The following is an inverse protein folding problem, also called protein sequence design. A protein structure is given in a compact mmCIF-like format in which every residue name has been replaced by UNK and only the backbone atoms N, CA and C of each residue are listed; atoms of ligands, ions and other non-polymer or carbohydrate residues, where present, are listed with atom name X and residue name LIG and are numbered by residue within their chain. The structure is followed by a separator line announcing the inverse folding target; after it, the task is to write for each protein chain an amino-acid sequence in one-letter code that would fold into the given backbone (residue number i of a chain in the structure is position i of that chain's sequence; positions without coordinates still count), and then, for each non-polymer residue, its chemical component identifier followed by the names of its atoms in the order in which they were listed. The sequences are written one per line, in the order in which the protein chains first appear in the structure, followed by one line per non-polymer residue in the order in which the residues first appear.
data_IF_614503030742
#
_entry.id   IF_614503030742
#
_cell.length_a   1.000
_cell.length_b   1.000
_cell.length_c   1.000
_cell.angle_alpha   90.00
_cell.angle_beta   90.00
_cell.angle_gamma   90.00
#
_symmetry.space_group_name_H-M   'P 1'
#
loop_
_entity.id
_entity.type
_entity.pdbx_description
1 polymer ?
#
# COMPACT_ATOMS: atom_id res chain seq x y z
N UNK A 1 13.16 -24.66 -2.59
CA UNK A 1 12.77 -24.34 -0.87
C UNK A 1 12.71 -22.77 -1.17
N UNK A 2 13.65 -21.81 -0.90
CA UNK A 2 13.57 -20.57 -1.47
C UNK A 2 12.42 -19.83 -2.39
N UNK A 3 12.91 -20.36 -3.62
CA UNK A 3 11.88 -19.67 -4.98
C UNK A 3 10.22 -20.29 -4.56
N UNK A 4 10.11 -21.08 -4.25
CA UNK A 4 8.84 -22.00 -3.56
C UNK A 4 7.74 -20.57 -3.21
N UNK A 5 8.77 -20.81 -1.97
CA UNK A 5 7.87 -19.51 -0.91
C UNK A 5 7.68 -18.09 -1.14
N UNK A 6 9.06 -17.67 -2.31
CA UNK A 6 8.71 -16.42 -2.47
C UNK A 6 7.62 -16.32 -3.78
N UNK A 7 7.33 -18.01 -4.27
CA UNK A 7 6.15 -17.66 -5.18
C UNK A 7 5.01 -17.47 -4.44
N UNK A 8 4.81 -18.85 -3.54
CA UNK A 8 3.96 -18.29 -2.15
C UNK A 8 3.86 -17.01 -1.95
N UNK A 9 4.55 -16.20 -1.23
CA UNK A 9 4.50 -15.12 -0.69
C UNK A 9 4.09 -13.80 -1.80
N UNK A 10 4.44 -13.85 -2.90
CA UNK A 10 4.27 -12.90 -4.02
C UNK A 10 2.69 -13.18 -4.41
N UNK A 11 1.82 -14.14 -4.49
CA UNK A 11 0.59 -14.80 -4.78
C UNK A 11 -0.39 -13.87 -4.07
N UNK A 12 -0.20 -13.99 -2.45
CA UNK A 12 -0.44 -14.04 -1.51
C UNK A 12 -1.07 -12.29 -0.95
N UNK A 13 0.49 -11.46 -1.66
CA UNK A 13 0.08 -10.02 -1.29
C UNK A 13 -0.42 -9.36 -2.72
N UNK A 14 -0.67 -10.18 -4.13
CA UNK A 14 -0.76 -9.38 -5.21
C UNK A 14 -2.02 -8.26 -4.96
N UNK A 15 -3.42 -9.16 -4.43
CA UNK A 15 -4.80 -8.52 -3.89
C UNK A 15 -4.05 -7.48 -2.81
N UNK A 16 -3.13 -7.10 -1.90
CA UNK A 16 -2.88 -6.32 -0.92
C UNK A 16 -2.23 -4.67 -1.57
N UNK A 17 -3.15 -3.87 -0.76
CA UNK A 17 -2.94 -2.45 -0.92
C UNK A 17 -2.54 -1.51 0.11
N UNK A 18 -1.60 -0.79 -0.15
CA UNK A 18 -1.35 0.41 0.95
C UNK A 18 -2.02 1.36 0.68
N UNK A 19 -2.64 2.33 1.77
CA UNK A 19 -3.48 3.63 0.84
C UNK A 19 -2.68 4.21 2.25
N UNK A 20 -2.45 5.53 1.64
CA UNK A 20 -1.39 6.66 2.46
C UNK A 20 -1.54 8.27 2.15
N UNK A 21 -1.89 8.72 3.00
CA UNK A 21 -1.99 10.11 2.85
C UNK A 21 -3.59 10.58 2.76
N UNK A 22 -4.34 9.49 3.11
CA UNK A 22 -5.79 9.65 3.03
C UNK A 22 -6.19 10.36 4.28
N UNK A 23 -6.93 11.37 4.70
CA UNK A 23 -7.13 12.63 5.72
C UNK A 23 -8.26 11.30 6.00
N UNK A 24 -8.47 11.70 8.02
CA UNK A 24 -9.58 10.58 8.29
C UNK A 24 -9.37 11.81 9.47
N UNK A 25 -10.05 13.21 9.62
CA UNK A 25 -10.00 14.19 10.82
C UNK A 25 -11.56 13.63 11.61
N UNK A 26 -12.17 12.69 11.08
CA UNK A 26 -13.41 12.12 11.87
C UNK A 26 -13.01 10.76 12.54
N UNK A 27 -12.11 10.48 12.35
CA UNK A 27 -11.71 9.41 12.79
C UNK A 27 -12.67 7.88 12.43
N UNK A 28 -13.35 7.74 10.86
CA UNK A 28 -14.39 6.84 10.38
C UNK A 28 -13.62 5.55 10.52
N UNK A 29 -14.73 5.19 10.43
CA UNK A 29 -14.41 3.07 10.75
C UNK A 29 -13.62 3.16 9.06
N UNK A 30 -12.67 2.13 8.39
CA UNK A 30 -11.70 2.16 8.04
C UNK A 30 -12.32 1.17 6.56
N UNK A 31 -13.17 0.46 6.78
CA UNK A 31 -14.59 -0.02 5.69
C UNK A 31 -14.94 1.21 5.42
N UNK A 32 -16.16 2.15 5.98
CA UNK A 32 -16.58 3.65 5.50
C UNK A 32 -15.53 3.83 4.68
N UNK A 33 -14.16 4.60 5.19
CA UNK A 33 -13.31 5.15 4.12
C UNK A 33 -12.60 5.29 3.44
N UNK A 34 -12.74 3.90 3.50
CA UNK A 34 -12.26 3.25 2.12
C UNK A 34 -13.35 2.90 1.07
N UNK A 35 -14.47 2.79 1.33
CA UNK A 35 -15.66 2.94 0.48
C UNK A 35 -16.17 4.54 -0.15
N UNK A 36 -15.95 5.26 0.48
CA UNK A 36 -15.86 6.73 0.41
C UNK A 36 -14.50 7.35 -0.45
N UNK A 37 -13.36 6.75 0.21
CA UNK A 37 -12.62 6.81 -1.25
C UNK A 37 -12.35 6.39 -2.64
N UNK A 38 -13.20 4.79 -2.78
CA UNK A 38 -13.61 4.16 -3.76
C UNK A 38 -14.49 4.75 -4.52
N UNK A 39 -15.99 5.55 -3.92
CA UNK A 39 -17.11 5.87 -4.87
C UNK A 39 -16.83 6.86 -5.28
N UNK A 40 -16.05 8.24 -3.60
CA UNK A 40 -16.32 9.73 -3.79
C UNK A 40 -14.91 10.35 -4.58
N UNK A 41 -14.08 9.16 -4.66
CA UNK A 41 -12.29 10.56 -4.88
C UNK A 41 -12.48 9.32 -6.88
N UNK A 42 -12.61 7.79 -6.25
CA UNK A 42 -11.80 7.31 -7.57
C UNK A 42 -12.98 6.52 -8.65
N UNK A 43 -14.23 7.48 -8.17
CA UNK A 43 -14.94 7.09 -8.93
C UNK A 43 -15.59 5.57 -9.23
N UNK A 44 -15.77 4.26 -8.70
CA UNK A 44 -16.20 3.50 -8.97
C UNK A 44 -17.60 3.08 -8.71
N UNK A 45 -17.65 2.44 -9.25
CA UNK A 45 -19.27 2.24 -9.15
C UNK A 45 -19.81 1.07 -8.64
N UNK A 46 -20.77 1.68 -7.10
CA UNK A 46 -21.50 0.68 -6.63
C UNK A 46 -21.92 -0.06 -6.67
N UNK A 47 -22.31 -0.72 -8.13
CA UNK A 47 -23.08 -1.68 -8.63
C UNK A 47 -21.80 -3.04 -9.11
N UNK A 48 -20.91 -2.16 -8.94
CA UNK A 48 -19.11 -3.46 -9.57
C UNK A 48 -19.43 -4.22 -7.88
N UNK A 49 -19.97 -3.78 -6.70
CA UNK A 49 -19.77 -4.25 -5.62
C UNK A 49 -18.21 -3.78 -4.89
N UNK A 50 -17.83 -4.34 -3.86
CA UNK A 50 -17.12 -4.38 -3.10
C UNK A 50 -15.30 -3.72 -3.07
N UNK A 51 -14.92 -2.72 -3.21
CA UNK A 51 -13.38 -2.21 -3.80
C UNK A 51 -12.73 -2.91 -3.04
N UNK A 52 -12.66 -3.17 -1.52
CA UNK A 52 -11.47 -2.91 -0.20
C UNK A 52 -12.30 -4.41 0.78
N UNK A 53 -11.43 -4.85 1.20
CA UNK A 53 -11.80 -6.09 2.35
C UNK A 53 -10.86 -6.23 2.70
N UNK A 54 -11.12 -6.33 4.06
CA UNK A 54 -9.87 -6.57 5.31
C UNK A 54 -9.00 -5.50 5.54
N UNK A 55 -9.56 -4.46 5.70
CA UNK A 55 -8.99 -2.74 5.99
C UNK A 55 -8.29 -2.68 7.69
N UNK A 56 -6.88 -2.86 7.87
CA UNK A 56 -6.18 -2.68 8.97
C UNK A 56 -5.07 -1.47 9.36
N UNK A 57 -4.77 -1.00 9.77
CA UNK A 57 -3.73 0.12 9.96
C UNK A 57 -2.44 -0.41 9.79
N UNK A 58 -1.61 0.46 9.10
CA UNK A 58 -0.18 0.04 8.60
C UNK A 58 0.58 0.88 8.75
N UNK A 59 0.57 1.72 10.02
CA UNK A 59 1.40 2.92 10.64
C UNK A 59 1.19 4.22 10.02
N UNK A 60 1.88 5.18 9.98
CA UNK A 60 1.67 6.97 9.59
C UNK A 60 2.57 7.00 8.78
N UNK A 61 1.75 7.49 7.36
CA UNK A 61 2.60 7.92 6.56
C UNK A 61 2.26 9.71 6.36
N UNK A 62 3.27 10.69 6.87
CA UNK A 62 3.45 11.64 7.47
C UNK A 62 2.79 11.49 8.55
N UNK A 63 1.27 12.98 8.82
CA UNK A 63 0.44 13.35 9.22
C UNK A 63 -0.37 12.36 9.43
N UNK A 64 -1.07 10.84 8.49
CA UNK A 64 -1.86 10.43 7.97
C UNK A 64 -2.09 8.91 8.37
N UNK A 65 -2.80 8.48 9.06
CA UNK A 65 -2.75 6.64 9.28
C UNK A 65 -2.77 6.04 7.76
N UNK A 66 -1.99 5.04 7.61
CA UNK A 66 -1.33 4.34 6.12
C UNK A 66 -2.81 3.23 6.24
N UNK A 67 -3.36 2.75 5.42
CA UNK A 67 -4.36 1.75 5.80
C UNK A 67 -3.69 0.64 4.63
N UNK A 68 -4.05 -0.68 5.13
CA UNK A 68 -3.50 -1.89 4.24
C UNK A 68 -4.91 -2.34 4.15
N UNK A 69 -5.11 -2.92 2.79
CA UNK A 69 -6.72 -3.64 2.71
C UNK A 69 -6.28 -4.56 1.59
N UNK A 70 -6.91 -5.57 1.57
CA UNK A 70 -7.76 -6.36 0.14
C UNK A 70 -8.22 -5.97 -0.69
N UNK A 71 -7.78 -5.07 -1.93
CA UNK A 71 -8.63 -5.01 -3.17
C UNK A 71 -8.73 -5.89 -3.79
N UNK A 72 -10.35 -6.14 -4.30
CA UNK A 72 -10.95 -6.57 -5.88
C UNK A 72 -10.26 -6.57 -6.78
N UNK A 73 -10.64 -7.00 -7.89
CA UNK A 73 -9.75 -7.58 -9.35
C UNK A 73 -10.38 -6.87 -10.24
N UNK A 74 -11.68 -6.58 -9.93
CA UNK A 74 -12.54 -5.37 -10.88
C UNK A 74 -12.39 -4.00 -10.24
N UNK A 75 -11.93 -3.34 -8.91
CA UNK A 75 -11.90 -2.28 -8.71
C UNK A 75 -10.16 -1.94 -9.08
N UNK A 76 -9.64 -2.92 -8.98
CA UNK A 76 -8.60 -3.14 -10.00
C UNK A 76 -8.08 -2.29 -11.49
N UNK A 77 -9.03 -2.93 -11.80
CA UNK A 77 -9.08 -3.08 -13.17
C UNK A 77 -9.44 -1.65 -13.74
N UNK A 78 -10.58 -0.95 -12.79
CA UNK A 78 -11.41 0.27 -12.72
C UNK A 78 -10.13 1.16 -12.62
N UNK A 79 -9.24 1.15 -11.44
CA UNK A 79 -8.29 2.22 -11.15
C UNK A 79 -7.49 1.96 -11.68
N UNK A 80 -7.07 1.25 -12.96
CA UNK A 80 -5.83 1.27 -14.00
C UNK A 80 -6.62 1.99 -15.13
N UNK A 81 -7.80 2.26 -15.69
CA UNK A 81 -8.33 2.79 -16.64
C UNK A 81 -8.43 4.20 -16.20
N UNK A 82 -9.55 4.69 -15.30
CA UNK A 82 -9.95 5.67 -14.46
C UNK A 82 -9.57 6.15 -13.47
N UNK A 83 -9.47 5.10 -12.47
CA UNK A 83 -9.25 5.76 -10.85
C UNK A 83 -7.94 6.55 -10.68
N UNK A 84 -7.03 6.10 -11.60
CA UNK A 84 -5.61 7.10 -11.54
C UNK A 84 -5.70 8.56 -11.91
N UNK A 85 -6.64 8.65 -12.87
CA UNK A 85 -7.00 9.96 -13.56
C UNK A 85 -7.77 10.86 -12.81
N UNK A 86 -8.51 10.19 -11.89
CA UNK A 86 -9.62 10.94 -11.25
C UNK A 86 -8.78 10.93 -9.61
N UNK A 87 -7.85 10.13 -8.80
CA UNK A 87 -7.53 10.60 -8.17
C UNK A 87 -6.43 11.35 -8.32
N UNK A 88 -5.84 11.59 -9.25
CA UNK A 88 -5.00 12.48 -9.84
C UNK A 88 -5.35 14.22 -9.69
N UNK A 89 -6.57 14.32 -10.29
CA UNK A 89 -7.59 15.37 -10.09
C UNK A 89 -8.00 15.95 -8.99
N UNK A 90 -8.27 15.01 -8.29
CA UNK A 90 -8.95 14.92 -6.70
C UNK A 90 -7.68 15.54 -6.24
N UNK A 91 -6.62 15.16 -5.92
CA UNK A 91 -5.05 15.44 -5.13
C UNK A 91 -4.96 16.97 -5.56
N UNK A 92 -4.89 17.59 -6.76
CA UNK A 92 -4.43 18.47 -7.53
C UNK A 92 -5.20 19.45 -7.23
N UNK A 93 -6.69 19.54 -7.07
CA UNK A 93 -7.88 19.85 -6.68
C UNK A 93 -7.84 20.54 -4.84
N UNK A 94 -7.76 19.40 -3.95
CA UNK A 94 -7.94 19.23 -2.77
C UNK A 94 -6.08 19.78 -2.00
N UNK A 95 -4.92 19.72 -2.74
CA UNK A 95 -3.68 19.66 -2.38
C UNK A 95 -3.62 18.50 -1.45
N UNK A 96 -4.21 17.29 -1.81
CA UNK A 96 -3.75 16.23 -0.90
C UNK A 96 -2.69 15.21 -1.76
N UNK A 97 -2.37 14.74 -0.81
CA UNK A 97 -1.28 13.52 -1.65
C UNK A 97 -1.28 12.28 -1.04
N UNK A 98 -2.92 11.95 -1.78
CA UNK A 98 -2.79 10.60 -1.57
C UNK A 98 -2.50 9.49 -2.21
N UNK A 99 -2.07 8.44 -2.20
CA UNK A 99 -1.31 7.76 -2.86
C UNK A 99 -2.16 6.11 -2.70
N UNK A 100 -2.43 5.20 -3.74
CA UNK A 100 -2.67 3.76 -3.36
C UNK A 100 -1.55 2.95 -4.78
N UNK A 101 -1.04 2.23 -3.49
CA UNK A 101 0.50 1.46 -4.10
C UNK A 101 0.26 -0.14 -3.33
N UNK A 102 0.48 -0.88 -4.51
CA UNK A 102 0.11 -2.61 -4.28
C UNK A 102 1.11 -2.59 -3.34
N UNK A 103 1.20 -3.55 -2.45
CA UNK A 103 2.22 -4.07 -1.32
C UNK A 103 2.85 -5.06 -2.25
N UNK A 104 4.33 -5.18 -2.19
CA UNK A 104 5.46 -5.93 -2.46
C UNK A 104 5.88 -6.61 -1.34
N UNK A 105 6.10 -7.89 -1.93
CA UNK A 105 7.38 -8.67 -0.95
C UNK A 105 8.26 -8.05 -1.17
N UNK A 106 9.56 -7.96 -0.45
CA UNK A 106 11.15 -8.13 -0.67
C UNK A 106 11.18 -9.52 -1.13
N UNK A 107 11.91 -9.41 -2.06
CA UNK A 107 12.54 -10.91 -2.29
C UNK A 107 13.12 -11.57 -1.42
N UNK A 108 13.39 -12.55 -0.70
CA UNK A 108 14.30 -13.38 0.18
C UNK A 108 15.55 -12.88 -0.15
N UNK A 109 16.79 -12.69 -1.57
CA UNK A 109 17.53 -12.50 -1.99
C UNK A 109 17.84 -10.88 -1.68
N UNK A 110 17.01 -9.97 -1.85
CA UNK A 110 17.01 -8.71 -1.43
C UNK A 110 17.47 -8.72 0.51
N UNK A 111 16.33 -9.15 0.87
CA UNK A 111 16.52 -9.53 2.56
C UNK A 111 18.05 -10.46 2.92
N UNK A 112 18.34 -11.31 2.33
CA UNK A 112 19.83 -11.53 2.38
C UNK A 112 21.14 -10.45 2.11
N UNK A 113 20.99 -9.63 1.12
CA UNK A 113 21.54 -8.72 0.46
C UNK A 113 21.75 -7.81 1.65
N UNK A 114 20.34 -7.11 2.35
CA UNK A 114 20.47 -6.32 3.27
C UNK A 114 21.14 -6.81 4.73
N UNK A 115 20.81 -7.53 5.04
CA UNK A 115 21.35 -8.58 6.33
C UNK A 115 23.06 -8.58 5.85
N UNK A 116 23.88 -8.60 5.15
CA UNK A 116 24.86 -8.80 4.70
C UNK A 116 25.65 -7.45 4.21
N UNK A 117 24.61 -6.41 3.88
CA UNK A 117 25.43 -5.06 3.86
C UNK A 117 25.33 -4.03 5.63
N UNK A 118 24.34 -4.65 6.25
CA UNK A 118 24.21 -4.36 7.58
C UNK A 118 25.41 -4.90 8.41
N UNK A 119 25.77 -5.85 8.09
CA UNK A 119 26.95 -6.46 9.11
C UNK A 119 28.12 -5.80 8.60
N UNK A 120 28.39 -5.93 7.46
CA UNK A 120 29.82 -4.85 7.11
C UNK A 120 29.69 -3.87 7.39
N UNK A 121 28.82 -3.77 7.41
CA UNK A 121 28.63 -1.78 7.97
C UNK A 121 28.72 -1.69 9.56
N UNK A 122 27.95 -2.90 10.14
CA UNK A 122 28.50 -2.83 11.65
C UNK A 122 29.88 -3.65 12.01
N UNK A 123 30.66 -4.10 11.03
CA UNK A 123 31.92 -4.27 11.31
C UNK A 123 32.94 -3.61 11.09
N UNK A 124 32.58 -2.32 9.65
CA UNK A 124 33.73 -1.41 9.70
C UNK A 124 33.49 -0.60 10.67
N UNK A 125 32.13 -0.60 11.07
CA UNK A 125 32.28 0.55 12.31
C UNK A 125 33.02 0.01 13.44
N UNK A 126 33.44 -1.35 14.16
CA UNK A 126 34.03 -1.55 15.00
C UNK A 126 35.08 -1.39 14.52
N UNK A 127 35.70 -2.24 13.40
CA UNK A 127 37.28 -1.47 12.87
C UNK A 127 37.78 -0.32 13.29
N UNK A 128 36.89 0.76 12.97
CA UNK A 128 37.44 2.04 12.78
C UNK A 128 37.51 2.57 13.99
N UNK A 129 36.79 1.86 15.44
CA UNK A 129 36.71 2.97 16.69
C UNK A 129 37.82 2.03 17.66
N UNK A 130 38.86 1.05 16.64
CA UNK A 130 40.18 0.65 17.43
C UNK A 130 41.02 1.17 16.72
#
# INVERSE_FOLDING_TARGET
MKAYQENVNKKVLIDWVRLTGLPNPRRRKLDVLLNDFAQDIVKYPSSRGTAFTWPSPAGFYGNHMAIRARMSYDFWKHFLSEGRKALYEYNKFHGTEIKLSREKTLPITEQERLGLFIRKKFEMRIIAKV
#
